data_IF_792567022857
#
_entry.id   IF_792567022857
#
_cell.length_a   1.000
_cell.length_b   1.000
_cell.length_c   1.000
_cell.angle_alpha   90.00
_cell.angle_beta   90.00
_cell.angle_gamma   90.00
#
_symmetry.space_group_name_H-M   'P 1'
#
loop_
_entity.id
_entity.type
_entity.pdbx_description
1 polymer ?
#
# COMPACT_ATOMS: atom_id res chain seq x y z
N UNK A 1 25.42 0.64 20.68
CA UNK A 1 25.49 0.01 19.23
C UNK A 1 24.41 -0.68 18.87
N UNK A 2 23.70 -1.48 19.21
CA UNK A 2 22.46 -2.19 18.68
C UNK A 2 21.04 -0.72 18.37
N UNK A 3 20.72 -0.43 19.18
CA UNK A 3 19.97 0.95 18.87
C UNK A 3 19.87 1.58 17.44
N UNK A 4 21.19 2.11 17.60
CA UNK A 4 21.29 2.70 15.84
C UNK A 4 21.00 2.00 14.73
N UNK A 5 21.38 0.62 14.65
CA UNK A 5 20.56 -0.29 13.89
C UNK A 5 19.04 -0.42 13.58
N UNK A 6 18.53 0.03 15.05
CA UNK A 6 17.05 -0.36 15.02
C UNK A 6 16.63 1.39 14.12
N UNK A 7 17.29 1.82 14.79
CA UNK A 7 16.75 3.30 14.31
C UNK A 7 16.76 3.70 12.61
N UNK A 8 17.68 3.04 12.15
CA UNK A 8 18.28 3.18 10.84
C UNK A 8 17.16 2.52 10.04
N UNK A 9 17.11 1.11 10.48
CA UNK A 9 15.67 -0.04 9.91
C UNK A 9 14.55 0.55 10.13
N UNK A 10 14.07 1.17 11.09
CA UNK A 10 12.85 2.09 11.05
C UNK A 10 12.48 3.12 10.10
N UNK A 11 13.57 3.88 9.51
CA UNK A 11 13.75 5.19 9.14
C UNK A 11 13.34 4.35 7.51
N UNK A 12 14.62 3.31 7.10
CA UNK A 12 13.94 2.94 6.05
C UNK A 12 12.71 1.93 5.42
N UNK A 13 12.62 1.46 6.42
CA UNK A 13 11.29 0.86 7.06
C UNK A 13 9.70 1.85 5.96
N UNK A 14 9.46 3.18 6.92
CA UNK A 14 9.47 4.29 6.59
C UNK A 14 9.46 4.96 5.12
N UNK A 15 10.34 4.95 5.00
CA UNK A 15 10.36 5.43 3.41
C UNK A 15 10.17 4.42 2.30
N UNK A 16 10.33 3.42 2.38
CA UNK A 16 9.68 2.39 1.52
C UNK A 16 8.27 2.37 1.44
N UNK A 17 7.41 2.57 2.75
CA UNK A 17 5.94 2.14 3.26
C UNK A 17 5.60 3.45 2.75
N UNK A 18 6.14 5.10 2.56
CA UNK A 18 5.67 5.79 2.13
C UNK A 18 5.99 5.58 0.46
N UNK A 19 7.19 5.46 -0.05
CA UNK A 19 7.01 5.22 -1.60
C UNK A 19 5.79 3.95 -2.00
N UNK A 20 5.91 2.53 -1.68
CA UNK A 20 4.48 1.99 -1.75
C UNK A 20 3.39 2.77 -1.68
N UNK A 21 3.06 3.27 -0.83
CA UNK A 21 2.06 4.47 -0.82
C UNK A 21 1.32 5.27 -1.78
N UNK A 22 2.64 6.22 -2.45
CA UNK A 22 2.39 6.93 -3.15
C UNK A 22 1.97 6.11 -4.69
N UNK A 23 2.92 5.05 -5.02
CA UNK A 23 2.75 4.21 -6.02
C UNK A 23 1.29 3.91 -6.19
N UNK A 24 0.77 3.24 -4.98
CA UNK A 24 -0.96 2.54 -4.85
C UNK A 24 -1.26 3.93 -5.11
N UNK A 25 -1.10 5.16 -4.63
CA UNK A 25 -2.18 6.29 -4.59
C UNK A 25 -2.34 6.49 -6.24
N UNK A 26 -1.09 7.07 -7.17
CA UNK A 26 -1.36 7.05 -8.75
C UNK A 26 -2.08 5.61 -9.23
N UNK A 27 -1.54 4.47 -9.22
CA UNK A 27 -2.48 3.36 -10.07
C UNK A 27 -3.48 3.69 -9.27
N UNK A 28 -4.27 3.73 -8.24
CA UNK A 28 -5.51 4.22 -7.76
C UNK A 28 -6.50 5.22 -8.76
N UNK A 29 -5.91 5.82 -8.92
CA UNK A 29 -6.05 7.46 -9.42
C UNK A 29 -6.11 7.61 -11.15
N UNK A 30 -5.41 6.31 -11.84
CA UNK A 30 -5.38 6.09 -12.82
C UNK A 30 -6.28 4.61 -13.07
N UNK A 31 -7.22 3.63 -11.98
CA UNK A 31 -7.36 2.61 -12.54
C UNK A 31 -9.11 2.76 -11.64
N UNK A 32 -8.74 3.70 -10.97
CA UNK A 32 -10.13 2.83 -9.89
C UNK A 32 -10.63 4.86 -9.76
N UNK A 33 -10.63 6.13 -10.30
CA UNK A 33 -10.13 7.78 -9.99
C UNK A 33 -11.57 8.21 -8.99
N UNK A 34 -12.64 7.53 -9.45
CA UNK A 34 -13.90 7.53 -8.60
C UNK A 34 -13.86 7.12 -6.93
N UNK A 35 -13.36 6.04 -6.85
CA UNK A 35 -13.35 5.51 -5.29
C UNK A 35 -11.82 5.36 -4.95
N UNK A 36 -10.89 6.32 -5.84
CA UNK A 36 -9.22 6.30 -5.31
C UNK A 36 -9.17 6.69 -3.73
N UNK A 37 -9.96 7.70 -3.42
CA UNK A 37 -9.69 8.40 -1.86
C UNK A 37 -9.94 7.26 -1.36
N UNK A 38 -10.97 7.11 -1.19
CA UNK A 38 -12.06 5.87 -0.19
C UNK A 38 -11.28 4.44 -0.31
N UNK A 39 -10.65 4.61 -1.33
CA UNK A 39 -9.31 2.88 -1.20
C UNK A 39 -8.33 3.24 -0.23
N UNK A 40 -7.78 4.07 -0.87
CA UNK A 40 -6.74 4.43 -0.52
C UNK A 40 -6.79 4.82 1.09
N UNK A 41 -7.90 5.19 1.66
CA UNK A 41 -7.76 5.54 2.96
C UNK A 41 -8.09 3.86 3.83
N UNK A 42 -8.39 2.78 3.01
CA UNK A 42 -8.47 1.97 3.88
C UNK A 42 -6.86 1.11 3.56
N UNK A 43 -6.33 1.66 2.71
CA UNK A 43 -4.96 0.59 2.37
C UNK A 43 -4.06 1.48 3.31
N UNK A 44 -3.81 3.05 3.26
CA UNK A 44 -2.96 3.14 4.30
C UNK A 44 -3.05 2.93 6.03
N UNK A 45 -4.35 1.85 6.41
CA UNK A 45 -3.81 1.63 7.73
C UNK A 45 -3.24 0.29 7.71
N UNK A 46 -2.80 -0.27 6.28
CA UNK A 46 -2.45 -1.91 6.23
C UNK A 46 -1.01 -1.66 7.33
N UNK A 47 -0.19 -2.23 7.81
CA UNK A 47 0.64 -1.62 8.72
C UNK A 47 2.33 -2.98 7.74
N UNK A 48 1.86 -3.91 7.02
CA UNK A 48 2.84 -4.48 6.26
C UNK A 48 3.50 -3.86 5.39
N UNK A 49 4.63 -3.83 5.10
CA UNK A 49 5.27 -3.86 3.93
C UNK A 49 5.18 -4.52 2.82
N UNK A 50 5.46 -5.88 3.32
CA UNK A 50 4.81 -6.97 2.01
C UNK A 50 3.73 -6.85 1.58
N UNK A 51 2.44 -6.45 2.26
CA UNK A 51 1.22 -6.52 2.33
C UNK A 51 0.86 -5.35 1.16
N UNK A 52 1.57 -4.27 1.30
CA UNK A 52 0.93 -3.29 0.60
C UNK A 52 2.07 -3.24 -0.73
N UNK A 53 3.21 -4.23 -0.83
CA UNK A 53 4.00 -4.72 -2.39
C UNK A 53 2.77 -5.43 -2.47
N UNK A 54 2.08 -6.69 -2.20
CA UNK A 54 1.49 -6.99 -2.97
C UNK A 54 0.29 -6.51 -3.65
N UNK A 55 -0.11 -5.72 -3.27
CA UNK A 55 -1.57 -4.03 -3.58
C UNK A 55 -1.36 -3.84 -5.05
N UNK A 56 0.51 -3.25 -4.68
CA UNK A 56 0.63 -2.69 -5.58
C UNK A 56 1.30 -3.41 -7.22
N UNK A 57 1.76 -4.57 -6.51
CA UNK A 57 1.95 -5.41 -7.89
C UNK A 57 0.55 -6.26 -8.63
N UNK A 58 -0.24 -5.79 -7.46
CA UNK A 58 -1.85 -6.53 -8.52
C UNK A 58 -2.42 -5.60 -8.92
N UNK A 59 -2.51 -4.04 -8.52
CA UNK A 59 -2.83 -3.15 -8.74
C UNK A 59 -3.70 -3.38 -10.49
N UNK A 60 -2.57 -3.55 -11.21
CA UNK A 60 -2.69 -3.33 -12.52
C UNK A 60 -3.49 -4.34 -13.11
N UNK A 61 -3.46 -5.64 -12.50
CA UNK A 61 -4.14 -6.63 -12.83
C UNK A 61 -5.64 -6.94 -12.66
N UNK A 62 -6.12 -6.01 -11.73
CA UNK A 62 -7.31 -5.84 -11.19
C UNK A 62 -8.68 -5.56 -11.96
N UNK A 63 -9.74 -5.62 -12.64
CA UNK A 63 -10.33 -5.53 -13.50
C UNK A 63 -11.86 -4.52 -12.92
N UNK A 64 -11.69 -4.76 -11.40
CA UNK A 64 -12.82 -4.40 -10.51
C UNK A 64 -12.54 -3.72 -8.99
N UNK A 65 -12.83 -2.35 -8.63
CA UNK A 65 -12.72 -2.26 -7.55
C UNK A 65 -13.20 -3.03 -6.40
N UNK A 66 -14.00 -4.12 -6.49
CA UNK A 66 -14.61 -5.00 -5.84
C UNK A 66 -13.62 -6.11 -5.49
N UNK A 67 -12.87 -6.53 -6.56
CA UNK A 67 -11.40 -7.57 -6.64
C UNK A 67 -10.60 -6.89 -5.81
N UNK A 68 -10.26 -5.67 -5.72
CA UNK A 68 -9.32 -5.00 -5.07
C UNK A 68 -9.57 -4.95 -3.62
N UNK A 69 -11.48 -4.32 -3.04
CA UNK A 69 -11.50 -4.95 -1.96
C UNK A 69 -11.03 -5.95 -1.48
N UNK A 70 -11.53 -6.82 -2.03
CA UNK A 70 -11.47 -8.50 -1.64
C UNK A 70 -10.04 -8.62 -0.97
N UNK A 71 -9.16 -8.36 -2.17
CA UNK A 71 -7.72 -8.80 -1.65
C UNK A 71 -6.83 -7.69 -0.63
N UNK A 72 -7.48 -6.32 -0.15
CA UNK A 72 -7.09 -5.93 0.94
C UNK A 72 -7.73 -6.43 2.10
N UNK A 73 -8.63 -6.40 2.41
CA UNK A 73 -10.20 -7.09 3.40
C UNK A 73 -9.14 -7.95 4.01
N UNK A 74 -8.40 -9.20 3.92
CA UNK A 74 -7.70 -10.33 4.20
C UNK A 74 -6.40 -9.82 4.68
N UNK A 75 -6.09 -8.30 4.57
CA UNK A 75 -4.56 -7.88 5.17
C UNK A 75 -4.68 -6.63 5.69
N UNK A 76 -5.80 -6.13 6.29
CA UNK A 76 -6.44 -5.26 7.03
C UNK A 76 -6.76 -6.20 8.48
#
# INVERSE_FOLDING_TARGET
>A
MVEFNRLEKKGIDRSIRRGLLNQIRHGLDIKFPQEAESIFADIQRIPSIYALKIIENRLYHLNTVSELRLLYRNLL
#
